data_IF_340347861103
#
_entry.id   IF_340347861103
#
_cell.length_a   1.000
_cell.length_b   1.000
_cell.length_c   1.000
_cell.angle_alpha   90.00
_cell.angle_beta   90.00
_cell.angle_gamma   90.00
#
_symmetry.space_group_name_H-M   'P 1'
#
loop_
_entity.id
_entity.type
_entity.pdbx_description
1 polymer ?
#
# COMPACT_ATOMS: atom_id res chain seq x y z
N UNK A 1 -21.07 -32.23 -9.07
CA UNK A 1 -22.56 -32.65 -7.75
C UNK A 1 -21.16 -32.20 -6.80
N UNK A 2 -21.89 -30.97 -5.84
CA UNK A 2 -21.20 -29.75 -4.57
C UNK A 2 -21.84 -30.86 -3.50
N UNK A 3 -20.46 -31.46 -3.04
CA UNK A 3 -20.94 -32.27 -1.41
C UNK A 3 -20.93 -31.36 -0.74
N UNK A 4 -21.72 -30.90 0.62
CA UNK A 4 -21.69 -30.28 1.41
C UNK A 4 -21.32 -31.44 2.56
N UNK A 5 -20.23 -30.33 3.69
CA UNK A 5 -19.36 -30.92 4.82
C UNK A 5 -20.61 -31.66 5.62
N UNK A 6 -21.90 -31.30 5.32
CA UNK A 6 -22.79 -32.05 6.85
C UNK A 6 -23.76 -33.11 5.23
N UNK A 7 -23.36 -34.03 5.46
CA UNK A 7 -24.55 -35.58 4.49
C UNK A 7 -25.52 -35.20 4.34
N UNK A 8 -26.28 -33.99 4.08
CA UNK A 8 -27.49 -33.99 3.95
C UNK A 8 -27.54 -33.12 1.88
N UNK A 9 -28.52 -33.78 1.03
CA UNK A 9 -28.21 -33.92 0.10
C UNK A 9 -29.30 -32.52 -0.75
N UNK A 10 -28.63 -30.64 -0.46
CA UNK A 10 -29.19 -30.25 -0.82
C UNK A 10 -30.21 -30.63 -2.41
N UNK A 11 -31.72 -30.18 -2.02
CA UNK A 11 -32.61 -30.32 -3.37
C UNK A 11 -32.17 -29.54 -4.22
N UNK A 12 -31.97 -30.06 -5.45
CA UNK A 12 -31.50 -29.82 -6.91
C UNK A 12 -32.52 -28.06 -7.05
N UNK A 13 -32.02 -27.51 -7.35
CA UNK A 13 -33.25 -26.54 -8.05
C UNK A 13 -34.10 -26.72 -8.56
N UNK A 14 -35.41 -26.57 -9.17
CA UNK A 14 -36.20 -27.03 -10.04
C UNK A 14 -35.92 -26.00 -11.45
N UNK A 15 -35.17 -25.11 -11.75
CA UNK A 15 -34.76 -24.03 -12.83
C UNK A 15 -33.36 -24.82 -13.26
N UNK A 16 -33.61 -25.18 -14.14
CA UNK A 16 -31.77 -24.96 -15.40
C UNK A 16 -31.30 -23.58 -14.89
N UNK A 17 -30.34 -23.11 -14.12
CA UNK A 17 -29.49 -22.17 -14.34
C UNK A 17 -28.62 -22.59 -15.34
N UNK A 18 -28.13 -21.31 -15.53
CA UNK A 18 -27.51 -21.38 -16.85
C UNK A 18 -27.32 -21.77 -18.72
N UNK A 19 -29.12 -21.94 -18.58
CA UNK A 19 -29.53 -21.77 -20.15
C UNK A 19 -29.28 -20.31 -20.92
N UNK A 20 -28.46 -20.52 -21.54
CA UNK A 20 -28.36 -19.36 -22.24
C UNK A 20 -29.01 -19.17 -23.70
N UNK A 21 -29.82 -17.92 -23.84
CA UNK A 21 -31.01 -18.15 -25.02
C UNK A 21 -30.49 -17.91 -26.28
N UNK A 22 -30.57 -18.56 -27.56
CA UNK A 22 -30.18 -17.78 -28.47
C UNK A 22 -29.07 -17.79 -29.21
N UNK A 23 -27.86 -18.70 -28.48
CA UNK A 23 -26.70 -18.18 -28.93
C UNK A 23 -25.76 -17.67 -28.32
N UNK A 24 -26.55 -16.50 -27.10
CA UNK A 24 -25.31 -15.41 -26.77
C UNK A 24 -24.53 -16.48 -25.51
N UNK A 25 -23.93 -15.84 -24.76
CA UNK A 25 -22.86 -15.99 -23.92
C UNK A 25 -22.95 -15.28 -22.91
N UNK A 26 -24.20 -14.70 -22.26
CA UNK A 26 -24.78 -14.13 -21.13
C UNK A 26 -26.23 -14.19 -20.73
N UNK A 27 -26.72 -14.29 -20.29
CA UNK A 27 -28.67 -13.91 -20.13
C UNK A 27 -29.13 -12.94 -20.27
N UNK A 28 -29.59 -12.75 -20.56
CA UNK A 28 -30.58 -11.53 -20.94
C UNK A 28 -31.20 -10.34 -19.07
N UNK A 29 -30.60 -9.28 -19.45
CA UNK A 29 -30.44 -8.38 -18.25
C UNK A 29 -29.33 -8.38 -17.71
N UNK A 30 -27.99 -9.41 -18.32
CA UNK A 30 -26.57 -9.13 -17.48
C UNK A 30 -25.92 -8.09 -17.56
N UNK A 31 -26.50 -7.10 -18.35
CA UNK A 31 -25.89 -5.70 -18.89
C UNK A 31 -26.83 -4.83 -18.49
N UNK A 32 -26.34 -3.38 -18.27
CA UNK A 32 -27.50 -2.23 -18.13
C UNK A 32 -26.69 -1.13 -19.11
N UNK A 33 -27.46 -0.96 -19.89
CA UNK A 33 -27.10 0.58 -20.45
C UNK A 33 -27.32 1.45 -19.99
N UNK A 34 -26.71 2.80 -19.39
CA UNK A 34 -27.22 3.59 -18.48
C UNK A 34 -27.37 4.88 -19.21
N UNK A 35 -27.02 5.26 -20.62
CA UNK A 35 -27.67 5.88 -21.55
C UNK A 35 -28.93 6.35 -21.83
N UNK A 36 -29.32 4.57 -22.42
CA UNK A 36 -30.40 4.40 -22.62
C UNK A 36 -31.58 3.94 -21.97
N UNK A 37 -31.22 3.90 -20.46
CA UNK A 37 -31.61 2.98 -19.23
C UNK A 37 -32.23 1.58 -19.88
N UNK A 38 -31.52 0.32 -20.64
CA UNK A 38 -32.04 -0.03 -21.19
C UNK A 38 -31.15 -1.27 -20.88
N UNK A 39 -31.74 -2.71 -20.05
CA UNK A 39 -31.00 -4.05 -20.46
C UNK A 39 -31.04 -4.82 -21.36
N UNK A 40 -29.68 -5.80 -21.73
CA UNK A 40 -29.24 -6.30 -22.72
C UNK A 40 -28.50 -7.60 -22.38
N UNK A 41 -27.89 -7.94 -23.21
CA UNK A 41 -26.91 -8.82 -22.69
C UNK A 41 -25.42 -8.49 -23.01
N UNK A 42 -24.72 -8.75 -21.73
CA UNK A 42 -23.35 -8.55 -21.63
C UNK A 42 -22.52 -8.99 -22.90
N UNK A 43 -22.85 -9.71 -23.22
CA UNK A 43 -21.28 -10.29 -24.23
C UNK A 43 -21.69 -9.72 -26.17
N UNK A 44 -22.90 -9.21 -25.90
CA UNK A 44 -22.71 -8.57 -27.18
C UNK A 44 -23.25 -6.59 -27.21
N UNK A 45 -23.64 -6.46 -25.98
CA UNK A 45 -24.62 -5.10 -25.45
C UNK A 45 -25.52 -5.08 -26.43
N UNK A 46 -26.38 -5.87 -27.37
CA UNK A 46 -27.56 -5.99 -27.54
C UNK A 46 -28.93 -5.60 -26.18
N UNK A 47 -29.49 -4.59 -26.66
CA UNK A 47 -30.74 -4.04 -25.69
C UNK A 47 -32.02 -4.66 -26.60
N UNK A 48 -31.98 -6.04 -27.48
CA UNK A 48 -33.04 -6.64 -27.96
C UNK A 48 -33.15 -8.17 -27.34
N UNK A 49 -34.53 -8.23 -26.95
CA UNK A 49 -34.20 -9.80 -26.54
C UNK A 49 -34.34 -11.00 -27.62
N UNK A 50 -34.53 -10.74 -28.42
CA UNK A 50 -35.09 -11.40 -29.50
C UNK A 50 -33.33 -11.21 -31.05
N UNK A 51 -32.59 -10.40 -29.81
CA UNK A 51 -31.20 -10.04 -31.00
C UNK A 51 -30.65 -11.45 -31.57
N UNK A 52 -30.17 -11.88 -32.74
CA UNK A 52 -29.77 -12.61 -33.01
C UNK A 52 -28.31 -12.69 -32.53
N UNK A 53 -28.05 -14.66 -32.65
CA UNK A 53 -26.82 -15.49 -31.87
C UNK A 53 -25.79 -14.28 -32.39
N UNK A 54 -24.45 -14.58 -30.86
CA UNK A 54 -23.27 -13.64 -31.29
C UNK A 54 -22.37 -14.44 -32.26
N UNK A 55 -22.65 -13.59 -33.39
CA UNK A 55 -21.71 -13.98 -34.56
C UNK A 55 -20.38 -13.80 -33.77
N UNK A 56 -19.95 -15.04 -33.83
CA UNK A 56 -18.59 -15.40 -33.13
C UNK A 56 -17.31 -14.89 -34.77
N UNK A 57 -16.41 -13.59 -34.36
CA UNK A 57 -15.27 -13.42 -35.57
C UNK A 57 -14.78 -12.31 -35.91
N UNK A 58 -14.00 -11.74 -35.67
CA UNK A 58 -12.35 -12.40 -35.08
C UNK A 58 -11.53 -11.71 -34.07
N UNK A 59 -10.51 -12.08 -33.41
CA UNK A 59 -9.94 -11.20 -32.65
C UNK A 59 -9.45 -9.42 -33.24
N UNK A 60 -9.05 -8.77 -32.61
CA UNK A 60 -9.13 -7.67 -32.98
C UNK A 60 -7.49 -7.88 -32.28
N UNK A 61 -6.22 -7.82 -33.35
CA UNK A 61 -5.06 -7.02 -33.30
C UNK A 61 -5.22 -5.97 -34.24
N UNK A 62 -4.52 -5.02 -34.24
CA UNK A 62 -3.97 -3.76 -34.83
C UNK A 62 -4.56 -2.57 -34.16
N UNK A 63 -4.59 -1.79 -32.96
CA UNK A 63 -3.33 -0.49 -32.95
C UNK A 63 -3.75 0.46 -34.17
N UNK A 64 -4.11 1.64 -33.97
CA UNK A 64 -3.79 2.65 -34.52
C UNK A 64 -4.17 3.28 -33.44
N UNK A 65 -3.04 3.84 -32.57
CA UNK A 65 -2.51 5.18 -32.40
C UNK A 65 -4.00 6.06 -31.45
N UNK A 66 -3.78 5.64 -29.83
CA UNK A 66 -4.57 7.29 -29.00
C UNK A 66 -3.79 6.57 -27.96
N UNK A 67 -3.23 7.57 -27.08
CA UNK A 67 -2.11 7.31 -25.99
C UNK A 67 -2.61 6.46 -24.83
N UNK A 68 -2.35 5.07 -24.70
CA UNK A 68 -2.15 3.68 -24.07
C UNK A 68 -2.19 4.47 -22.53
N UNK A 69 -3.29 4.66 -21.89
CA UNK A 69 -3.34 4.56 -20.45
C UNK A 69 -2.86 3.05 -19.94
N UNK A 70 -1.71 3.26 -19.53
CA UNK A 70 -0.94 2.49 -19.08
C UNK A 70 -1.68 0.80 -17.99
N UNK A 71 -1.65 0.24 -18.48
CA UNK A 71 -1.80 -1.47 -17.26
C UNK A 71 -1.11 -0.79 -16.20
N UNK A 72 -2.77 -1.15 -14.92
CA UNK A 72 -2.30 -1.53 -13.99
C UNK A 72 -1.32 -2.15 -13.55
N UNK A 73 -0.63 -3.28 -14.23
CA UNK A 73 0.35 -4.31 -13.91
C UNK A 73 1.30 -3.69 -14.28
N UNK A 74 1.89 -2.85 -14.97
CA UNK A 74 3.30 -2.64 -15.11
C UNK A 74 3.94 -1.19 -13.95
N UNK A 75 2.36 -0.89 -13.04
CA UNK A 75 3.19 0.07 -11.89
C UNK A 75 3.97 -0.70 -10.76
N UNK A 76 3.26 -2.02 -10.71
CA UNK A 76 4.14 -2.89 -9.38
C UNK A 76 5.60 -3.53 -9.31
N UNK A 77 5.76 -3.55 -10.51
CA UNK A 77 6.82 -4.63 -11.12
C UNK A 77 8.54 -4.36 -10.89
N UNK A 78 8.16 -2.41 -11.44
CA UNK A 78 9.55 -2.17 -11.73
C UNK A 78 9.84 -0.77 -10.62
N UNK A 79 10.80 -0.76 -9.96
CA UNK A 79 11.47 0.41 -9.41
C UNK A 79 11.74 1.29 -10.17
N UNK A 80 10.95 2.92 -10.20
CA UNK A 80 10.72 4.05 -10.82
C UNK A 80 11.65 5.28 -10.24
N UNK A 81 12.75 5.75 -11.03
CA UNK A 81 13.41 7.13 -10.01
C UNK A 81 12.25 8.07 -9.90
N UNK A 82 12.46 9.05 -8.69
CA UNK A 82 11.74 10.22 -8.20
C UNK A 82 11.39 10.64 -9.47
N UNK A 83 12.53 11.15 -10.83
CA UNK A 83 12.08 12.32 -11.92
C UNK A 83 11.09 11.81 -13.11
N UNK A 84 10.60 10.27 -12.70
CA UNK A 84 9.02 10.09 -13.54
C UNK A 84 8.04 10.66 -12.83
N UNK A 85 7.90 11.37 -12.10
CA UNK A 85 6.32 11.43 -10.57
C UNK A 85 6.34 12.96 -10.79
N UNK A 86 5.38 13.22 -11.26
CA UNK A 86 4.63 14.53 -10.95
C UNK A 86 4.81 14.94 -9.59
N UNK A 87 4.19 14.07 -8.73
CA UNK A 87 4.03 14.90 -7.24
C UNK A 87 4.79 13.74 -6.50
N UNK A 88 5.09 14.25 -5.33
CA UNK A 88 5.79 13.65 -4.00
C UNK A 88 4.87 12.29 -3.67
N UNK A 89 3.81 12.51 -3.52
CA UNK A 89 2.38 11.63 -3.61
C UNK A 89 2.93 10.44 -4.26
N UNK A 90 2.49 10.61 -5.27
CA UNK A 90 2.45 9.53 -6.28
C UNK A 90 3.95 8.57 -6.59
N UNK A 91 5.11 9.59 -6.20
CA UNK A 91 6.55 8.83 -6.11
C UNK A 91 6.19 7.70 -4.95
N UNK A 92 5.32 8.48 -3.63
CA UNK A 92 5.63 7.39 -2.43
C UNK A 92 4.70 6.38 -2.12
N UNK A 93 3.84 6.77 -2.57
CA UNK A 93 2.52 5.65 -3.17
C UNK A 93 3.69 4.50 -3.71
N UNK A 94 4.00 5.07 -4.82
CA UNK A 94 4.68 3.46 -6.12
C UNK A 94 5.71 3.59 -5.38
N UNK A 95 6.43 3.69 -4.87
CA UNK A 95 7.62 3.14 -3.68
C UNK A 95 7.40 2.11 -2.90
N UNK A 96 6.59 2.64 -1.94
CA UNK A 96 6.19 2.20 -1.36
C UNK A 96 5.21 0.35 -1.65
N UNK A 97 4.38 0.60 -2.63
CA UNK A 97 3.64 -0.47 -3.20
C UNK A 97 4.80 -1.39 -3.80
N UNK A 98 5.63 -1.12 -4.50
CA UNK A 98 6.94 -1.80 -5.03
C UNK A 98 7.45 -2.73 -3.93
N UNK A 99 8.00 -1.65 -2.98
CA UNK A 99 8.31 -2.34 -1.71
C UNK A 99 7.74 -3.62 -1.49
N UNK A 100 6.60 -3.26 -1.43
CA UNK A 100 5.74 -3.94 -0.81
C UNK A 100 5.26 -6.09 -1.42
N UNK A 101 5.45 -5.45 -2.29
CA UNK A 101 5.63 -6.73 -3.59
C UNK A 101 6.45 -7.13 -3.44
N UNK A 102 7.63 -6.44 -3.73
CA UNK A 102 8.97 -7.24 -3.37
C UNK A 102 9.29 -8.04 -2.19
N UNK A 103 8.52 -7.52 -1.27
CA UNK A 103 8.52 -8.03 0.12
C UNK A 103 7.91 -9.89 -0.34
N UNK A 104 6.78 -9.65 -1.11
CA UNK A 104 5.73 -10.56 -0.90
C UNK A 104 6.49 -11.94 -2.01
N UNK A 105 6.70 -11.23 -2.63
CA UNK A 105 7.79 -12.30 -4.09
C UNK A 105 8.61 -12.83 -3.31
N UNK A 106 9.93 -12.06 -2.38
CA UNK A 106 10.92 -12.63 -1.57
C UNK A 106 10.40 -13.77 -1.07
N UNK A 107 9.41 -13.57 -0.49
CA UNK A 107 8.98 -14.48 0.58
C UNK A 107 8.40 -16.06 0.05
N UNK A 108 7.55 -15.33 -1.30
CA UNK A 108 7.84 -16.87 -2.25
C UNK A 108 8.73 -17.54 -2.69
N UNK A 109 9.32 -16.60 -3.18
CA UNK A 109 10.75 -17.11 -3.90
C UNK A 109 12.00 -17.86 -2.73
N UNK A 110 11.74 -17.62 -1.37
CA UNK A 110 12.71 -18.27 -0.33
C UNK A 110 13.74 -17.66 -0.18
N UNK A 111 13.96 -16.50 -1.44
CA UNK A 111 15.41 -15.44 -0.83
C UNK A 111 15.16 -14.84 0.35
N UNK A 112 14.02 -14.29 1.05
CA UNK A 112 13.85 -14.09 2.44
C UNK A 112 14.29 -14.59 3.34
N UNK A 113 14.09 -15.70 3.27
CA UNK A 113 14.46 -16.70 4.31
C UNK A 113 15.98 -16.74 5.11
N UNK A 114 16.98 -16.60 4.06
CA UNK A 114 18.71 -16.74 3.48
C UNK A 114 19.24 -15.43 4.30
N UNK A 115 18.35 -14.68 4.23
CA UNK A 115 19.17 -13.39 4.37
C UNK A 115 18.37 -12.79 5.60
N UNK A 116 17.45 -13.19 6.08
CA UNK A 116 17.10 -12.46 7.16
C UNK A 116 17.64 -12.88 9.13
N UNK A 117 18.99 -14.20 8.33
CA UNK A 117 18.96 -13.99 9.72
C UNK A 117 20.22 -12.92 10.34
N UNK A 118 20.58 -11.88 9.81
CA UNK A 118 21.17 -10.97 10.50
C UNK A 118 20.20 -9.76 11.44
N UNK A 119 19.31 -9.98 10.98
CA UNK A 119 18.47 -9.35 12.48
C UNK A 119 17.81 -10.06 13.46
N UNK A 120 17.15 -9.49 14.02
CA UNK A 120 17.02 -9.93 15.68
C UNK A 120 15.66 -10.86 15.21
N UNK A 121 15.18 -11.72 16.44
CA UNK A 121 14.38 -12.97 16.28
C UNK A 121 12.91 -12.29 16.25
N UNK A 122 12.91 -11.16 16.33
CA UNK A 122 11.24 -10.84 16.61
C UNK A 122 11.00 -9.85 15.44
N UNK A 123 11.90 -9.40 14.63
CA UNK A 123 12.30 -8.55 13.82
C UNK A 123 12.38 -9.70 12.32
N UNK A 124 12.79 -10.34 12.36
CA UNK A 124 13.13 -11.77 11.66
C UNK A 124 11.55 -12.91 12.11
N UNK A 125 10.73 -12.99 12.52
CA UNK A 125 9.35 -13.22 12.78
C UNK A 125 8.70 -12.29 11.74
N UNK A 126 8.57 -11.43 11.85
CA UNK A 126 7.59 -10.86 10.76
C UNK A 126 8.08 -10.40 9.72
N UNK A 127 9.49 -10.69 9.17
CA UNK A 127 9.96 -10.77 7.94
C UNK A 127 9.71 -11.85 7.34
N UNK A 128 9.54 -12.79 8.15
CA UNK A 128 9.14 -14.01 7.42
C UNK A 128 7.75 -14.60 7.18
N UNK A 129 6.79 -13.49 7.85
CA UNK A 129 5.41 -14.02 7.78
C UNK A 129 4.38 -13.75 6.82
N UNK A 130 3.93 -14.52 6.07
CA UNK A 130 3.13 -14.24 4.95
C UNK A 130 2.05 -13.32 5.08
N UNK A 131 1.48 -13.36 6.35
CA UNK A 131 0.15 -12.55 6.82
C UNK A 131 0.70 -11.22 7.02
N UNK A 132 2.24 -11.36 7.37
CA UNK A 132 2.36 -9.52 7.95
C UNK A 132 2.69 -8.86 6.23
N UNK A 133 2.98 -9.82 5.82
CA UNK A 133 3.32 -9.40 4.41
C UNK A 133 2.40 -8.60 3.02
N UNK A 134 1.26 -9.13 3.32
CA UNK A 134 -0.05 -8.89 3.22
C UNK A 134 -0.97 -7.98 3.17
N UNK A 135 -0.67 -8.16 5.04
CA UNK A 135 -1.27 -6.98 5.91
C UNK A 135 -0.76 -5.61 5.64
N UNK A 136 0.56 -5.69 5.22
CA UNK A 136 1.63 -4.45 5.20
C UNK A 136 1.20 -4.06 3.36
N UNK A 137 0.94 -5.01 2.77
CA UNK A 137 0.17 -4.42 0.94
C UNK A 137 -0.70 -3.59 0.94
N UNK A 138 -1.73 -4.44 2.25
CA UNK A 138 -3.12 -3.06 2.28
C UNK A 138 -2.98 -2.47 2.76
N UNK A 139 -2.12 -2.11 4.33
CA UNK A 139 -1.94 -0.68 4.55
C UNK A 139 -1.30 0.18 3.90
N UNK A 140 -0.01 -0.13 2.77
CA UNK A 140 0.03 0.69 1.69
C UNK A 140 -1.27 1.33 0.84
N UNK A 141 -1.66 0.38 0.60
CA UNK A 141 -2.80 1.11 -0.51
C UNK A 141 -3.64 1.62 0.20
N UNK A 142 -4.31 1.55 1.79
CA UNK A 142 -5.00 2.81 2.95
C UNK A 142 -4.32 3.66 2.79
N UNK A 143 -2.76 3.63 2.88
CA UNK A 143 -1.97 4.63 3.29
C UNK A 143 -1.80 5.75 1.69
N UNK A 144 -1.82 5.23 0.69
CA UNK A 144 -1.56 5.39 -0.79
C UNK A 144 -3.15 6.23 -1.20
N UNK A 145 -4.27 5.87 -0.93
CA UNK A 145 -5.69 6.64 -1.13
C UNK A 145 -5.77 8.23 -0.16
N UNK A 146 -5.28 7.93 0.88
CA UNK A 146 -4.98 9.15 2.31
C UNK A 146 -3.91 10.02 1.68
N UNK A 147 -3.01 9.65 1.26
CA UNK A 147 -1.64 10.42 0.14
C UNK A 147 -2.68 11.55 -1.41
N UNK A 148 -3.53 10.63 -1.73
CA UNK A 148 -4.58 10.96 -2.74
C UNK A 148 -5.62 11.91 -2.63
N UNK A 149 -5.90 11.32 -1.23
CA UNK A 149 -6.88 12.29 -0.90
C UNK A 149 -6.55 13.97 -0.22
N UNK A 150 -5.29 14.31 -0.21
CA UNK A 150 -4.70 15.27 0.10
C UNK A 150 -4.77 15.62 1.48
N UNK A 151 -5.15 14.08 2.40
CA UNK A 151 -5.42 14.21 4.04
C UNK A 151 -3.52 14.40 4.75
N UNK A 152 -2.71 14.57 3.78
CA UNK A 152 -1.52 14.62 4.55
C UNK A 152 -0.59 16.11 4.42
N UNK A 153 0.02 16.34 4.82
CA UNK A 153 0.75 18.07 4.78
C UNK A 153 1.96 17.56 3.20
N UNK A 154 1.58 18.90 2.82
CA UNK A 154 2.59 18.73 1.93
C UNK A 154 4.39 18.53 2.63
N UNK A 155 4.43 19.46 3.41
CA UNK A 155 5.93 19.06 4.24
C UNK A 155 6.33 17.53 4.46
N UNK A 156 5.36 16.76 5.15
CA UNK A 156 5.22 15.31 5.49
C UNK A 156 5.30 14.54 4.49
N UNK A 157 4.15 15.07 3.47
CA UNK A 157 4.86 14.21 2.02
C UNK A 157 6.41 14.16 1.38
N UNK A 158 6.79 15.83 1.29
CA UNK A 158 7.77 15.74 1.28
C UNK A 158 9.19 15.30 1.81
N UNK A 159 8.92 14.54 3.22
CA UNK A 159 9.60 14.20 3.93
C UNK A 159 9.91 12.63 3.65
N UNK A 160 8.59 11.92 3.53
CA UNK A 160 8.19 11.22 3.16
C UNK A 160 8.51 10.37 1.79
N UNK A 161 8.98 11.26 0.75
CA UNK A 161 9.78 11.16 -0.60
C UNK A 161 11.12 11.07 -0.51
N UNK A 162 11.48 11.68 0.28
CA UNK A 162 13.38 11.66 0.76
C UNK A 162 13.58 10.30 1.49
N UNK A 163 12.72 9.76 2.36
CA UNK A 163 12.61 8.85 2.69
C UNK A 163 12.87 7.55 1.69
N UNK A 164 11.45 8.19 0.63
CA UNK A 164 11.50 7.08 -0.34
C UNK A 164 12.76 6.73 -1.61
N UNK A 165 12.90 7.97 -1.48
CA UNK A 165 14.59 8.23 -2.14
C UNK A 165 15.65 7.72 -1.65
N UNK A 166 16.26 7.68 -0.28
CA UNK A 166 16.54 7.45 0.24
C UNK A 166 16.94 5.81 0.07
N UNK A 167 16.14 5.19 0.32
CA UNK A 167 15.76 3.82 0.07
C UNK A 167 15.93 3.41 -1.30
N UNK A 168 15.59 3.81 -2.47
CA UNK A 168 15.74 3.34 -3.69
C UNK A 168 17.41 3.63 -3.53
N UNK A 169 18.55 4.50 -3.24
CA UNK A 169 19.50 4.74 -3.28
C UNK A 169 20.37 4.12 -2.74
N UNK A 170 19.42 3.14 -1.91
CA UNK A 170 20.38 2.01 -1.07
C UNK A 170 20.57 2.67 -0.07
N UNK A 171 20.49 3.44 0.41
CA UNK A 171 21.09 4.94 1.89
C UNK A 171 20.49 4.49 2.97
N UNK A 172 20.19 3.51 3.71
CA UNK A 172 19.88 2.40 4.49
C UNK A 172 19.64 3.48 5.74
N UNK A 173 21.04 4.62 6.32
CA UNK A 173 21.03 5.13 7.19
C UNK A 173 20.73 6.52 6.86
N UNK A 174 20.65 6.68 6.04
CA UNK A 174 20.10 8.78 5.39
C UNK A 174 18.29 8.32 5.48
N UNK A 175 17.75 7.23 5.29
CA UNK A 175 16.34 6.64 5.17
C UNK A 175 16.17 6.39 6.55
N UNK A 176 17.02 5.74 7.27
CA UNK A 176 15.73 5.75 8.61
C UNK A 176 16.07 7.16 9.69
N UNK A 177 17.07 7.91 9.36
CA UNK A 177 17.65 9.54 9.35
C UNK A 177 16.00 9.83 9.24
N UNK A 178 15.82 10.12 8.02
CA UNK A 178 14.41 10.55 7.56
C UNK A 178 13.17 9.75 8.04
N UNK A 179 13.44 8.70 8.33
CA UNK A 179 12.26 7.96 8.68
C UNK A 179 11.78 8.55 10.64
N UNK A 180 13.10 8.59 11.26
CA UNK A 180 12.94 9.29 12.67
C UNK A 180 12.60 10.91 13.09
N UNK A 181 12.72 11.85 11.48
CA UNK A 181 12.22 12.85 11.78
C UNK A 181 10.91 13.13 10.80
N UNK A 182 10.32 12.08 10.14
CA UNK A 182 9.38 11.68 10.31
C UNK A 182 8.51 11.20 11.34
N UNK A 183 9.05 10.26 12.13
CA UNK A 183 7.94 9.57 12.80
C UNK A 183 8.07 10.45 14.31
N UNK A 184 9.14 11.18 14.70
CA UNK A 184 9.51 11.96 16.03
C UNK A 184 9.45 13.49 15.60
N UNK A 185 9.31 13.71 14.14
CA UNK A 185 8.67 15.73 14.01
C UNK A 185 10.36 16.38 14.61
N UNK A 186 9.69 17.45 14.75
CA UNK A 186 10.64 18.75 15.24
C UNK A 186 10.90 18.69 16.32
N UNK A 187 9.83 17.52 17.42
CA UNK A 187 10.07 17.03 18.88
C UNK A 187 11.69 16.79 19.19
N UNK A 188 11.87 17.90 19.97
CA UNK A 188 13.69 18.43 20.91
C UNK A 188 13.19 17.27 21.90
N UNK A 189 14.38 16.17 21.95
CA UNK A 189 14.36 15.52 22.94
C UNK A 189 13.88 15.71 24.06
N UNK A 190 13.19 14.79 24.91
CA UNK A 190 13.24 15.38 26.37
C UNK A 190 14.13 15.70 27.16
N UNK A 191 15.45 15.29 27.03
CA UNK A 191 16.43 15.50 27.07
C UNK A 191 17.21 17.35 27.16
N UNK A 192 16.11 17.96 26.45
CA UNK A 192 16.17 19.42 26.35
C UNK A 192 14.80 20.07 27.53
N UNK A 193 14.20 18.85 27.85
CA UNK A 193 12.99 19.45 29.30
C UNK A 193 14.26 19.70 30.22
N UNK A 194 14.79 20.87 30.94
CA UNK A 194 15.42 20.88 31.87
C UNK A 194 15.41 19.81 32.99
N UNK A 195 16.34 19.24 32.95
CA UNK A 195 15.71 18.06 34.29
C UNK A 195 15.90 19.21 35.61
N UNK A 196 14.77 19.03 35.91
CA UNK A 196 14.01 19.79 37.29
C UNK A 196 15.39 19.79 38.39
N UNK A 197 15.61 21.75 37.96
CA UNK A 197 17.03 22.17 39.46
C UNK A 197 16.61 21.77 40.26
N UNK A 198 17.40 20.42 40.98
CA UNK A 198 17.62 20.44 42.31
C UNK A 198 17.62 21.77 43.05
N UNK A 199 16.35 22.81 43.66
CA UNK A 199 16.51 23.84 43.88
C UNK A 199 14.99 24.49 43.78
N UNK A 200 14.05 24.44 42.56
CA UNK A 200 13.02 24.91 42.20
C UNK A 200 12.23 24.77 43.45
N UNK A 201 11.80 25.70 44.16
CA UNK A 201 10.66 25.49 45.66
C UNK A 201 9.49 26.03 44.82
N UNK A 202 9.07 25.86 43.71
CA UNK A 202 7.82 25.85 43.01
C UNK A 202 7.13 24.59 42.42
N UNK A 203 6.19 24.28 43.62
CA UNK A 203 5.85 22.68 43.52
C UNK A 203 5.53 21.96 41.97
N UNK A 204 5.02 20.94 41.63
CA UNK A 204 5.07 20.40 40.69
C UNK A 204 4.21 20.66 40.19
N UNK A 205 3.13 21.30 40.13
CA UNK A 205 2.14 21.90 39.00
C UNK A 205 2.99 22.88 37.78
N UNK A 206 4.37 23.82 38.14
CA UNK A 206 4.75 24.78 37.37
C UNK A 206 5.40 23.55 36.03
N UNK A 207 5.92 22.94 37.04
CA UNK A 207 7.16 22.40 35.72
C UNK A 207 5.67 21.56 34.86
N UNK A 208 4.93 20.27 35.56
CA UNK A 208 3.52 19.85 34.86
C UNK A 208 3.30 21.17 33.28
N UNK A 209 3.01 22.09 33.87
CA UNK A 209 1.93 23.13 32.88
C UNK A 209 3.06 23.34 31.98
N UNK A 210 4.42 23.27 31.93
CA UNK A 210 5.45 24.01 31.13
C UNK A 210 5.73 22.62 29.60
N UNK A 211 5.74 21.45 30.54
CA UNK A 211 5.73 20.57 29.79
C UNK A 211 4.53 20.11 28.82
N UNK A 212 3.02 20.06 29.50
CA UNK A 212 2.03 20.46 28.44
C UNK A 212 1.87 21.16 27.46
N UNK A 213 2.61 22.70 27.71
CA UNK A 213 2.20 23.72 26.62
C UNK A 213 3.40 22.97 26.06
N UNK A 214 4.47 22.78 25.99
CA UNK A 214 5.52 22.29 25.11
C UNK A 214 5.03 21.31 24.26
N UNK A 215 4.48 20.29 24.88
CA UNK A 215 3.80 19.36 24.02
C UNK A 215 2.69 19.79 23.58
N UNK A 216 1.76 20.48 24.01
CA UNK A 216 0.66 21.09 23.31
C UNK A 216 0.73 21.98 22.09
N UNK A 217 2.15 22.80 21.51
CA UNK A 217 2.46 23.10 20.97
C UNK A 217 3.14 22.17 19.84
N UNK A 218 3.58 21.44 20.15
CA UNK A 218 4.23 20.31 19.25
C UNK A 218 3.57 19.10 19.38
N UNK A 219 2.38 19.51 18.57
CA UNK A 219 2.06 18.53 17.99
C UNK A 219 2.38 17.28 16.77
N UNK A 220 3.15 15.82 16.81
CA UNK A 220 3.44 15.35 16.14
C UNK A 220 2.83 15.58 14.49
N UNK A 221 3.09 15.94 13.27
CA UNK A 221 2.92 15.82 12.11
C UNK A 221 1.70 14.29 12.05
N UNK A 222 2.70 13.47 12.52
CA UNK A 222 2.44 11.91 12.00
C UNK A 222 0.57 11.62 12.58
N UNK A 223 0.64 12.33 14.07
CA UNK A 223 -0.17 12.04 14.97
C UNK A 223 -1.40 12.87 14.35
N UNK A 224 -1.11 14.50 13.60
CA UNK A 224 -2.26 14.88 13.20
C UNK A 224 -2.08 14.77 11.58
N UNK A 225 -1.55 14.07 10.76
CA UNK A 225 -2.40 13.57 9.38
C UNK A 225 -3.02 12.00 9.87
N UNK A 226 -2.92 11.54 10.93
CA UNK A 226 -3.48 10.31 11.54
C UNK A 226 -2.63 9.27 10.59
N UNK A 227 -1.19 8.88 10.47
CA UNK A 227 -0.24 8.29 9.70
C UNK A 227 0.03 7.63 11.08
N UNK A 228 0.06 7.36 12.14
CA UNK A 228 0.74 6.88 13.31
C UNK A 228 0.95 5.24 13.09
N UNK A 229 -0.13 4.75 12.19
CA UNK A 229 -0.09 3.47 11.77
C UNK A 229 0.90 3.58 10.77
N UNK A 230 0.73 3.63 10.02
CA UNK A 230 1.65 3.72 9.01
C UNK A 230 3.25 3.89 9.33
N UNK A 231 3.45 4.69 10.42
CA UNK A 231 5.22 4.58 10.85
C UNK A 231 5.69 3.19 10.86
N UNK A 232 4.50 2.21 11.44
CA UNK A 232 5.62 0.44 11.84
C UNK A 232 5.54 0.02 10.22
N UNK A 233 4.57 0.26 9.18
CA UNK A 233 5.12 -0.25 7.98
C UNK A 233 6.12 0.09 7.22
N UNK A 234 6.76 1.54 7.16
CA UNK A 234 7.32 2.23 7.00
C UNK A 234 8.51 1.66 7.12
N UNK A 235 8.92 1.34 8.09
CA UNK A 235 10.13 0.59 9.16
C UNK A 235 10.27 -0.69 8.27
N UNK A 236 9.27 -1.47 8.05
CA UNK A 236 8.97 -2.85 7.86
C UNK A 236 9.81 -2.94 6.33
N UNK A 237 8.84 -2.35 5.68
CA UNK A 237 9.62 -1.61 4.35
C UNK A 237 10.81 -1.63 4.04
N UNK A 238 11.18 -0.63 4.60
CA UNK A 238 13.23 -0.07 4.75
C UNK A 238 14.04 -1.56 5.12
N UNK A 239 13.70 -2.10 5.91
CA UNK A 239 14.20 -3.65 6.79
C UNK A 239 13.94 -4.59 5.53
N UNK A 240 13.10 -4.81 4.92
CA UNK A 240 12.79 -5.82 3.59
C UNK A 240 13.30 -5.05 2.72
N UNK A 241 13.47 -4.07 2.48
CA UNK A 241 14.53 -3.71 0.91
C UNK A 241 16.03 -3.07 1.51
N UNK A 242 16.64 -3.32 2.63
CA UNK A 242 17.78 -3.65 2.94
C UNK A 242 18.16 -5.23 2.51
N UNK A 243 17.67 -6.13 3.12
CA UNK A 243 17.54 -7.55 2.88
C UNK A 243 17.67 -7.76 1.54
N UNK A 244 16.27 -7.62 0.73
CA UNK A 244 16.53 -7.68 -0.61
C UNK A 244 17.41 -7.08 -1.72
N UNK A 245 17.98 -5.60 -1.18
CA UNK A 245 18.90 -4.70 -2.09
C UNK A 245 19.86 -4.22 -0.81
N UNK A 246 20.73 -5.20 -0.63
CA UNK A 246 21.63 -4.72 0.68
C UNK A 246 22.46 -3.48 -0.16
N UNK A 247 23.11 -2.73 0.39
CA UNK A 247 24.38 -1.62 0.33
C UNK A 247 25.45 -2.45 0.06
N UNK A 248 26.28 -2.17 -1.14
CA UNK A 248 27.35 -2.93 -0.86
C UNK A 248 28.31 -2.41 0.13
N UNK A 249 28.08 -1.11 0.46
CA UNK A 249 29.16 -0.61 1.62
C UNK A 249 27.92 -0.54 2.93
N UNK A 250 28.73 -1.66 3.62
CA UNK A 250 28.17 -2.25 5.20
C UNK A 250 27.63 -0.97 6.44
N UNK A 251 28.52 0.08 6.05
CA UNK A 251 28.24 1.47 7.07
C UNK A 251 27.20 1.85 6.11
N UNK A 252 26.28 1.81 4.80
CA UNK A 252 25.20 2.84 4.94
C UNK A 252 23.69 1.68 4.61
N UNK A 253 24.24 0.35 5.35
CA UNK A 253 23.26 -0.38 5.55
C UNK A 253 23.21 -0.27 7.34
N UNK A 254 21.37 -0.13 7.78
CA UNK A 254 20.97 -0.08 8.98
C UNK A 254 20.89 -1.23 9.97
N UNK A 255 22.31 -1.49 10.96
CA UNK A 255 22.01 -2.07 11.78
C UNK A 255 20.43 -2.74 12.66
#
# INVERSE_FOLDING_TARGET
MAIGETGERLASSRYQEDINPAGHQSVWGSWFDSDRGLWGFACCKATSKDAPACTSLPTPQTQEALPESGTKKDFETTWRPREDFETSEGFVVHASIYLAFQWLKCLQDGTLSARADCFDVDVRKVLLSEQAAKESLEQVKKFGRRLDDGKVPQKLAQSLEEFCSCVGEREYVKANKAYMDIVMGARKWQGDVPYLVEGNRNGPSVVQNVAERINKVNSNPVDEAGIRDHAVLLRRLMKVAQVVRPNEDPSRNCG
#
